data_IF_097712766009
#
_entry.id   IF_097712766009
#
_cell.length_a   1.000
_cell.length_b   1.000
_cell.length_c   1.000
_cell.angle_alpha   90.00
_cell.angle_beta   90.00
_cell.angle_gamma   90.00
#
_symmetry.space_group_name_H-M   'P 1'
#
loop_
_entity.id
_entity.type
_entity.pdbx_description
1 polymer ?
#
# COMPACT_ATOMS: atom_id res chain seq x y z
N UNK A 1 18.37 1.21 -6.66
CA UNK A 1 18.16 0.42 -4.97
C UNK A 1 18.28 1.96 -4.29
N UNK A 2 16.92 2.44 -4.13
CA UNK A 2 16.72 3.37 -3.46
C UNK A 2 17.09 3.60 -1.33
N UNK A 3 18.00 4.60 -1.40
CA UNK A 3 18.31 4.32 -0.13
C UNK A 3 16.93 4.62 1.24
N UNK A 4 17.09 3.75 2.01
CA UNK A 4 15.84 3.51 3.16
C UNK A 4 16.37 3.28 4.20
N UNK A 5 15.12 4.04 5.44
CA UNK A 5 15.62 3.62 6.64
C UNK A 5 14.15 2.53 7.32
N UNK A 6 14.77 1.94 8.48
CA UNK A 6 13.74 1.27 8.72
C UNK A 6 12.94 1.89 10.19
N UNK A 7 11.55 1.82 9.82
CA UNK A 7 10.69 2.63 10.99
C UNK A 7 9.74 1.45 11.69
N UNK A 8 9.77 1.23 13.01
CA UNK A 8 8.99 0.39 14.03
C UNK A 8 7.90 0.67 14.24
N UNK A 9 6.71 0.52 13.61
CA UNK A 9 5.47 0.38 14.07
C UNK A 9 4.91 -0.49 14.91
N UNK A 10 3.83 -0.28 15.44
CA UNK A 10 3.24 -0.52 16.57
C UNK A 10 3.91 -1.35 17.60
N UNK A 11 4.42 -0.53 18.29
CA UNK A 11 5.50 -1.33 19.07
C UNK A 11 6.93 -1.83 19.41
N UNK A 12 6.98 -1.89 17.75
CA UNK A 12 8.18 -2.86 17.34
C UNK A 12 7.43 -4.03 16.49
N UNK A 13 6.29 -4.50 16.73
CA UNK A 13 6.01 -5.79 15.83
C UNK A 13 5.92 -5.69 14.40
N UNK A 14 6.29 -4.44 13.89
CA UNK A 14 6.14 -4.17 12.22
C UNK A 14 7.40 -3.57 12.42
N UNK A 15 7.79 -3.99 11.42
CA UNK A 15 9.29 -3.34 10.87
C UNK A 15 8.95 -3.05 9.53
N UNK A 16 8.66 -1.79 9.08
CA UNK A 16 8.15 -1.03 7.71
C UNK A 16 10.24 -0.34 7.12
N UNK A 17 10.05 -0.28 6.05
CA UNK A 17 11.24 0.11 5.23
C UNK A 17 10.91 1.32 4.60
N UNK A 18 11.61 2.70 5.29
CA UNK A 18 10.52 3.87 4.40
C UNK A 18 12.00 4.67 3.65
N UNK A 19 11.77 5.20 2.52
CA UNK A 19 12.70 5.82 1.99
C UNK A 19 13.13 6.96 2.68
N UNK A 20 14.74 7.51 2.84
CA UNK A 20 15.22 8.46 3.43
C UNK A 20 15.01 9.45 2.81
N UNK A 21 14.64 9.88 1.72
CA UNK A 21 14.34 11.33 0.88
C UNK A 21 12.88 11.03 0.35
N UNK A 22 12.30 11.68 -0.15
CA UNK A 22 11.01 11.69 -0.70
C UNK A 22 9.90 11.03 0.61
N UNK A 23 8.36 10.82 0.25
CA UNK A 23 6.98 10.35 0.44
C UNK A 23 7.75 9.19 1.98
N UNK A 24 7.09 9.68 2.91
CA UNK A 24 7.04 8.96 4.48
C UNK A 24 6.12 8.56 4.75
N UNK A 25 5.39 7.69 5.32
CA UNK A 25 4.00 7.10 5.87
C UNK A 25 4.18 7.92 7.23
N UNK A 26 3.57 8.53 7.66
CA UNK A 26 3.49 9.01 9.12
C UNK A 26 2.44 7.91 9.90
N UNK A 27 1.24 8.34 10.59
CA UNK A 27 0.27 7.24 11.21
C UNK A 27 -1.10 7.28 10.56
N UNK A 28 -1.39 7.74 9.18
CA UNK A 28 -2.49 7.09 8.55
C UNK A 28 -2.36 6.08 8.05
N UNK A 29 -1.24 5.49 8.02
CA UNK A 29 -1.43 3.77 7.55
C UNK A 29 -2.07 2.89 8.86
N UNK A 30 -1.57 3.28 10.10
CA UNK A 30 -1.92 2.38 11.04
C UNK A 30 -3.43 2.61 11.27
N UNK A 31 -4.00 4.20 11.16
CA UNK A 31 -5.39 4.36 11.14
C UNK A 31 -6.32 3.45 9.99
N UNK A 32 -5.62 3.40 8.82
CA UNK A 32 -6.07 3.10 7.87
C UNK A 32 -6.45 1.32 7.69
N UNK A 33 -5.37 0.92 8.13
CA UNK A 33 -5.29 -0.65 8.97
C UNK A 33 -6.15 -1.00 10.25
N UNK A 34 -6.52 -0.18 10.78
CA UNK A 34 -6.91 -0.11 12.30
C UNK A 34 -8.67 -0.33 11.82
N UNK A 35 -9.24 0.54 10.40
CA UNK A 35 -10.22 0.98 10.09
C UNK A 35 -11.14 -0.55 9.38
N UNK A 36 -10.06 -1.56 8.87
CA UNK A 36 -10.25 -2.58 7.99
C UNK A 36 -11.11 -3.45 8.91
N UNK A 37 -12.17 -3.96 9.09
CA UNK A 37 -13.01 -4.77 9.89
C UNK A 37 -12.92 -6.56 9.13
N UNK A 38 -11.55 -6.30 8.18
CA UNK A 38 -10.96 -7.64 8.28
C UNK A 38 -11.00 -8.96 9.40
N UNK A 39 -11.29 -10.06 8.80
CA UNK A 39 -11.18 -11.34 9.84
C UNK A 39 -10.33 -11.98 9.43
N UNK A 40 -9.99 -13.78 10.31
CA UNK A 40 -9.43 -14.51 9.55
C UNK A 40 -9.60 -15.26 8.64
N UNK A 41 -9.06 -15.72 7.49
CA UNK A 41 -9.28 -16.13 6.16
C UNK A 41 -9.95 -15.41 5.65
N UNK A 42 -10.03 -14.12 5.33
CA UNK A 42 -10.17 -13.62 4.98
C UNK A 42 -9.14 -12.62 3.41
N UNK A 43 -9.42 -12.15 2.31
CA UNK A 43 -8.25 -11.30 1.65
C UNK A 43 -8.64 -9.70 1.27
N UNK A 44 -7.40 -9.38 1.14
CA UNK A 44 -7.44 -8.21 1.43
C UNK A 44 -6.86 -7.18 0.46
N UNK A 45 -7.29 -6.45 -0.79
CA UNK A 45 -6.65 -5.86 -1.23
C UNK A 45 -5.81 -4.25 -0.84
N UNK A 46 -4.92 -4.08 -0.92
CA UNK A 46 -4.31 -2.99 -0.45
C UNK A 46 -3.64 -1.98 -1.78
N UNK A 47 -4.38 -1.21 -2.14
CA UNK A 47 -4.33 -0.60 -3.53
C UNK A 47 -3.16 1.06 -3.73
N UNK A 48 -2.22 0.82 -4.25
CA UNK A 48 -1.04 1.77 -3.99
C UNK A 48 -0.41 1.16 -2.75
N UNK A 49 0.28 0.52 -2.42
CA UNK A 49 0.67 0.00 -0.72
C UNK A 49 1.69 0.62 -0.30
N UNK A 50 2.54 1.55 -1.51
CA UNK A 50 3.70 1.62 -1.09
C UNK A 50 5.07 1.07 -0.46
N UNK A 51 5.16 1.74 0.61
CA UNK A 51 6.25 0.57 1.46
C UNK A 51 5.85 -0.30 2.13
N UNK A 52 4.35 -0.69 2.22
CA UNK A 52 3.45 -1.83 3.22
C UNK A 52 2.99 -1.57 4.24
N UNK A 53 3.09 -0.57 4.64
CA UNK A 53 3.21 0.16 5.76
C UNK A 53 1.30 -0.54 6.53
N UNK A 54 0.61 0.09 5.92
CA UNK A 54 -0.76 -0.45 5.92
C UNK A 54 -0.81 -2.14 6.20
N UNK A 55 -0.74 -2.58 5.16
CA UNK A 55 -0.90 -4.04 4.40
C UNK A 55 -0.25 -4.53 6.17
N UNK A 56 1.36 -4.00 6.26
CA UNK A 56 1.84 -4.58 7.82
C UNK A 56 1.01 -4.81 8.75
N UNK A 57 0.63 -3.53 8.79
CA UNK A 57 -0.17 -3.39 10.53
C UNK A 57 -1.21 -4.06 10.48
N UNK A 58 -2.30 -3.96 9.63
CA UNK A 58 -3.43 -5.08 9.10
C UNK A 58 -3.41 -6.56 9.47
N UNK A 59 -2.24 -7.16 8.83
CA UNK A 59 -2.05 -8.70 9.14
C UNK A 59 -1.07 -8.60 10.10
N UNK A 60 -0.56 -7.88 10.88
CA UNK A 60 0.09 -8.15 12.26
C UNK A 60 -1.17 -8.07 13.64
N UNK A 61 -1.86 -7.24 12.93
CA UNK A 61 -3.48 -7.33 13.91
C UNK A 61 -4.37 -8.38 13.91
N UNK A 62 -4.85 -8.49 12.68
CA UNK A 62 -5.43 -9.51 12.03
C UNK A 62 -4.96 -10.97 12.05
N UNK A 63 -4.80 -11.63 12.82
CA UNK A 63 -4.44 -13.27 12.31
C UNK A 63 -4.96 -14.11 11.88
N UNK A 64 -4.29 -14.81 10.45
CA UNK A 64 -4.97 -15.91 9.54
C UNK A 64 -5.59 -14.65 8.16
N UNK A 65 -5.26 -13.54 8.50
CA UNK A 65 -5.68 -12.45 6.97
C UNK A 65 -4.81 -12.56 5.98
N UNK A 66 -4.95 -12.81 4.87
CA UNK A 66 -4.04 -12.87 3.76
C UNK A 66 -4.42 -11.51 3.19
N UNK A 67 -2.72 -10.27 2.71
CA UNK A 67 -2.85 -8.95 2.08
C UNK A 67 -2.21 -9.45 0.79
N UNK A 68 -3.03 -8.79 0.00
CA UNK A 68 -2.48 -8.42 -1.38
C UNK A 68 -1.90 -7.07 -1.61
N UNK A 69 -0.87 -6.38 -1.49
CA UNK A 69 -0.27 -5.30 -2.07
C UNK A 69 0.07 -4.77 -3.64
N UNK A 70 -0.72 -3.93 -4.28
CA UNK A 70 -0.87 -3.33 -5.51
C UNK A 70 0.29 -2.11 -5.00
N UNK A 71 1.34 -2.34 -5.99
CA UNK A 71 2.79 -1.00 -5.67
C UNK A 71 2.52 -0.87 -7.55
N UNK A 72 3.01 0.89 -7.72
CA UNK A 72 3.24 0.96 -9.51
C UNK A 72 4.18 1.25 -9.35
N UNK A 73 5.37 1.09 -8.47
CA UNK A 73 6.49 1.79 -8.21
C UNK A 73 7.71 0.20 -7.82
N UNK A 74 8.46 0.06 -8.41
CA UNK A 74 8.84 -1.37 -8.28
C UNK A 74 10.22 -0.82 -6.93
N UNK A 75 10.28 0.34 -6.82
CA UNK A 75 11.42 0.25 -5.92
C UNK A 75 10.61 0.92 -4.63
N UNK A 76 9.48 0.65 -4.15
CA UNK A 76 8.65 1.20 -3.10
C UNK A 76 8.13 -0.46 -3.15
N UNK A 77 7.60 -1.29 -4.23
CA UNK A 77 7.07 -2.53 -3.94
C UNK A 77 8.25 -3.60 -3.39
N UNK A 78 9.79 -3.33 -3.61
CA UNK A 78 10.93 -3.65 -2.72
C UNK A 78 10.87 -3.63 -1.63
N UNK A 79 10.68 -2.20 -1.29
CA UNK A 79 10.71 -2.04 0.34
C UNK A 79 9.59 -2.71 0.84
N UNK A 80 8.50 -2.56 0.67
CA UNK A 80 7.80 -3.39 1.09
C UNK A 80 7.99 -4.92 1.27
N UNK A 81 7.99 -5.66 0.19
CA UNK A 81 8.43 -6.56 0.60
C UNK A 81 9.55 -7.54 1.69
N UNK A 82 10.78 -6.66 1.55
CA UNK A 82 11.42 -6.29 2.78
C UNK A 82 11.07 -5.86 4.12
N UNK A 83 10.04 -4.92 4.16
CA UNK A 83 9.48 -5.36 5.93
C UNK A 83 8.39 -6.49 5.79
N UNK A 84 7.97 -7.10 4.37
CA UNK A 84 6.67 -8.28 4.62
C UNK A 84 7.80 -9.53 5.64
N UNK A 85 9.19 -9.39 4.97
CA UNK A 85 10.57 -10.58 4.71
C UNK A 85 10.81 -10.45 6.64
N UNK A 86 11.01 -8.74 7.26
CA UNK A 86 11.51 -8.69 8.35
C UNK A 86 10.65 -8.83 9.42
N UNK A 87 8.89 -8.76 9.08
CA UNK A 87 8.18 -8.62 10.33
C UNK A 87 7.98 -10.32 10.33
N UNK A 88 7.99 -11.10 9.29
CA UNK A 88 7.78 -12.71 9.38
C UNK A 88 6.70 -12.99 8.94
N UNK A 89 5.90 -12.32 7.92
CA UNK A 89 5.01 -11.70 7.26
C UNK A 89 4.68 -12.50 5.91
N UNK A 90 5.82 -13.33 5.17
CA UNK A 90 5.72 -13.79 4.07
C UNK A 90 4.89 -14.65 3.74
N UNK A 91 3.96 -15.53 4.62
CA UNK A 91 3.37 -16.51 4.39
C UNK A 91 1.76 -15.75 3.82
N UNK A 92 1.47 -14.44 4.39
CA UNK A 92 0.20 -13.58 4.63
C UNK A 92 -0.27 -12.63 3.66
N UNK A 93 1.27 -12.11 3.14
CA UNK A 93 1.14 -10.59 2.47
C UNK A 93 1.82 -10.88 1.29
N UNK A 94 1.55 -10.84 0.30
CA UNK A 94 2.30 -10.59 -1.15
C UNK A 94 1.96 -9.31 -1.91
N UNK A 95 3.08 -9.11 -2.73
CA UNK A 95 3.25 -7.75 -2.87
C UNK A 95 3.33 -8.07 -4.66
N UNK A 96 2.88 -7.35 -5.13
CA UNK A 96 2.28 -7.29 -6.95
C UNK A 96 2.82 -5.81 -7.33
N UNK A 97 3.76 -5.73 -8.57
CA UNK A 97 4.37 -4.49 -8.91
C UNK A 97 3.03 -4.30 -10.24
N UNK A 98 2.58 -3.02 -10.25
CA UNK A 98 1.48 -3.10 -11.48
C UNK A 98 0.54 -1.90 -11.57
N UNK A 99 -0.12 -1.70 -12.61
CA UNK A 99 -0.61 0.06 -12.59
C UNK A 99 -2.52 -0.35 -12.73
N UNK A 100 -3.24 0.08 -11.33
CA UNK A 100 -4.64 0.22 -11.26
C UNK A 100 -5.29 0.59 -12.23
N UNK A 101 -5.18 0.99 -13.83
CA UNK A 101 -5.51 1.43 -14.70
C UNK A 101 -5.20 0.53 -15.81
N UNK A 102 -3.84 -0.80 -15.46
CA UNK A 102 -4.02 -1.63 -16.41
C UNK A 102 -3.42 -3.21 -15.32
N UNK A 103 -4.76 -3.25 -14.71
CA UNK A 103 -4.51 -4.13 -13.25
C UNK A 103 -4.06 -5.45 -13.94
N UNK A 104 -3.08 -5.85 -13.20
CA UNK A 104 -2.43 -7.35 -13.72
C UNK A 104 -3.30 -8.33 -13.30
N UNK A 105 -3.12 -9.45 -14.44
CA UNK A 105 -4.51 -10.47 -14.57
C UNK A 105 -4.52 -11.40 -13.50
N UNK A 106 -3.73 -11.61 -12.44
CA UNK A 106 -3.72 -12.05 -11.34
C UNK A 106 -4.59 -11.27 -10.38
N UNK A 107 -5.12 -10.15 -10.79
CA UNK A 107 -6.12 -9.46 -9.75
C UNK A 107 -7.03 -8.95 -10.25
N UNK A 108 -8.31 -10.81 -10.05
CA UNK A 108 -9.47 -10.71 -9.90
C UNK A 108 -10.75 -10.05 -10.18
N UNK A 109 -11.35 -9.03 -10.80
CA UNK A 109 -12.55 -8.54 -10.25
C UNK A 109 -13.53 -9.16 -9.22
N UNK A 110 -14.03 -8.90 -8.22
CA UNK A 110 -14.70 -9.54 -6.91
C UNK A 110 -13.96 -10.30 -6.23
N UNK A 111 -12.85 -10.58 -6.04
CA UNK A 111 -11.83 -11.33 -5.19
C UNK A 111 -11.26 -10.80 -4.36
N UNK A 112 -11.93 -9.88 -3.70
CA UNK A 112 -11.54 -10.00 -2.14
C UNK A 112 -12.70 -9.30 -1.27
N UNK A 113 -12.39 -9.45 -0.05
CA UNK A 113 -13.09 -9.31 1.47
C UNK A 113 -13.35 -8.28 1.47
N UNK A 114 -11.97 -7.25 1.62
CA UNK A 114 -11.67 -5.86 1.60
C UNK A 114 -10.79 -5.12 0.39
N UNK A 115 -11.41 -4.07 0.23
CA UNK A 115 -10.27 -3.14 -0.37
C UNK A 115 -10.12 -2.28 -0.13
N UNK A 116 -8.97 -1.69 0.63
CA UNK A 116 -8.75 -0.17 0.44
C UNK A 116 -7.71 0.54 0.29
N UNK A 117 -7.39 1.90 -0.11
CA UNK A 117 -6.00 2.84 -0.43
C UNK A 117 -5.74 3.93 0.54
N UNK A 118 -4.94 4.41 0.25
CA UNK A 118 -4.43 5.67 0.76
C UNK A 118 -4.20 6.64 -0.82
N UNK A 119 -4.66 6.86 -1.60
CA UNK A 119 -4.17 7.25 -3.00
C UNK A 119 -3.89 9.03 -2.18
N UNK A 120 -3.11 9.67 -3.50
CA UNK A 120 -2.29 10.77 -3.44
C UNK A 120 -3.52 11.80 -3.23
N UNK A 121 -3.10 13.32 -2.26
CA UNK A 121 -4.48 13.88 -2.34
C UNK A 121 -4.18 15.27 -3.10
N UNK A 122 -2.93 15.28 -3.18
CA UNK A 122 -3.38 16.38 -4.33
C UNK A 122 -3.08 16.59 -5.57
N UNK A 123 -4.07 17.56 -6.03
CA UNK A 123 -4.77 17.78 -7.15
C UNK A 123 -3.55 18.09 -8.26
N UNK A 124 -3.45 17.65 -9.76
CA UNK A 124 -2.22 17.81 -10.53
C UNK A 124 -2.86 19.06 -10.95
N UNK A 125 -1.47 19.97 -10.72
CA UNK A 125 -1.93 21.69 -11.63
C UNK A 125 -2.05 22.13 -10.38
N UNK A 126 -2.54 22.28 -9.15
CA UNK A 126 -2.75 22.69 -8.16
C UNK A 126 -2.06 23.44 -7.28
N UNK A 127 -0.55 22.38 -7.06
CA UNK A 127 -0.15 22.68 -6.26
C UNK A 127 1.45 22.26 -7.15
N UNK A 128 2.59 23.21 -6.43
CA UNK A 128 3.78 22.55 -6.97
C UNK A 128 4.30 21.52 -7.27
N UNK A 129 5.08 20.63 -7.46
CA UNK A 129 4.83 19.26 -7.63
C UNK A 129 6.00 19.39 -6.17
N UNK A 130 6.50 18.41 -5.27
CA UNK A 130 7.47 18.42 -4.38
C UNK A 130 8.85 17.87 -5.57
N UNK A 131 9.94 18.75 -5.61
CA UNK A 131 11.06 18.26 -6.49
C UNK A 131 11.62 16.79 -6.52
N UNK A 132 10.94 16.08 -5.15
CA UNK A 132 11.32 14.48 -5.47
C UNK A 132 10.58 13.81 -6.38
N UNK A 133 10.73 13.08 -7.36
CA UNK A 133 10.00 12.56 -8.06
C UNK A 133 8.97 11.44 -7.45
N UNK A 134 9.38 10.66 -6.43
CA UNK A 134 8.75 10.06 -5.06
C UNK A 134 8.08 10.69 -4.62
N UNK A 135 8.28 11.76 -3.87
CA UNK A 135 7.46 12.65 -3.13
C UNK A 135 6.66 13.01 -4.02
N UNK A 136 6.39 13.01 -5.15
CA UNK A 136 5.45 13.82 -6.14
C UNK A 136 4.69 12.50 -6.21
N UNK A 137 4.98 11.75 -7.10
CA UNK A 137 4.21 10.23 -7.40
C UNK A 137 3.23 9.83 -6.12
N UNK A 138 3.44 9.99 -4.61
CA UNK A 138 2.90 9.87 -3.42
C UNK A 138 2.03 10.75 -2.87
N UNK A 139 1.84 12.09 -3.31
CA UNK A 139 1.18 13.13 -2.99
C UNK A 139 0.26 13.88 -4.24
N UNK A 140 0.62 14.06 -5.27
CA UNK A 140 -0.02 14.33 -6.41
C UNK A 140 -0.56 12.92 -7.10
N UNK A 141 -1.85 13.69 -7.93
CA UNK A 141 -2.37 12.45 -8.81
C UNK A 141 -1.67 12.72 -10.21
N UNK A 142 -1.15 11.27 -10.47
CA UNK A 142 -0.48 10.98 -11.51
C UNK A 142 -1.50 11.06 -13.00
N UNK A 143 -1.36 9.78 -13.82
CA UNK A 143 -1.90 9.25 -14.53
C UNK A 143 -3.59 8.66 -14.05
N UNK A 144 -3.79 8.31 -12.77
CA UNK A 144 -4.85 7.65 -12.22
C UNK A 144 -5.61 9.20 -10.91
N UNK A 145 -6.21 9.34 -11.68
CA UNK A 145 -7.15 10.04 -10.96
C UNK A 145 -7.83 9.63 -9.48
N UNK A 146 -8.21 10.25 -8.45
CA UNK A 146 -9.24 9.45 -7.63
C UNK A 146 -10.79 8.78 -7.92
N UNK A 147 -10.96 9.46 -9.07
CA UNK A 147 -12.57 8.67 -9.89
C UNK A 147 -11.92 7.10 -10.12
N UNK A 148 -10.48 7.02 -10.83
CA UNK A 148 -10.07 5.70 -11.18
C UNK A 148 -9.72 5.12 -9.95
N UNK A 149 -9.41 5.54 -8.78
CA UNK A 149 -8.67 4.89 -7.38
C UNK A 149 -10.38 4.19 -6.87
N UNK A 150 -11.47 4.84 -6.84
CA UNK A 150 -12.70 4.53 -6.52
C UNK A 150 -12.88 3.59 -7.10
N UNK A 151 -13.52 3.39 -8.61
CA UNK A 151 -13.87 2.51 -9.59
C UNK A 151 -13.12 1.37 -9.62
N UNK A 152 -11.81 1.10 -9.79
CA UNK A 152 -10.75 0.10 -9.25
C UNK A 152 -10.91 -0.57 -7.89
N UNK A 153 -10.88 0.04 -7.24
CA UNK A 153 -11.82 -0.50 -5.44
C UNK A 153 -12.96 -1.18 -5.68
N UNK A 154 -13.88 -0.38 -6.02
CA UNK A 154 -15.22 -0.92 -5.82
C UNK A 154 -15.43 -2.10 -7.47
N UNK A 155 -14.52 -1.93 -8.00
CA UNK A 155 -14.56 -3.78 -8.88
C UNK A 155 -13.39 -4.81 -8.21
N UNK A 156 -12.89 -4.32 -7.64
CA UNK A 156 -12.12 -5.38 -7.01
C UNK A 156 -12.84 -6.00 -5.70
N UNK A 157 -13.84 -5.56 -4.86
CA UNK A 157 -14.20 -6.13 -3.40
C UNK A 157 -15.43 -6.66 -3.98
N UNK A 158 -16.05 -7.96 -3.48
CA UNK A 158 -17.19 -8.48 -3.88
C UNK A 158 -18.29 -7.92 -2.85
#
# INVERSE_FOLDING_TARGET
MIEASEVALLGGRVRCFQPTSGYRSAIDPVFLAASVGAEAGQTVLDVGTGAGAAALCLATRVDGVCVIGLELQPEMAALAVRGVEASGLAARIEVVVGDLLEPPGELAPGGFDHVFANPPYGEAGRENPPPDPTKAASTVEGAARLVDWLAFCGRMVR
#
